data_IF_550749283579
#
_entry.id   IF_550749283579
#
_cell.length_a   1.000
_cell.length_b   1.000
_cell.length_c   1.000
_cell.angle_alpha   90.00
_cell.angle_beta   90.00
_cell.angle_gamma   90.00
#
_symmetry.space_group_name_H-M   'P 1'
#
loop_
_entity.id
_entity.type
_entity.pdbx_description
1 polymer ?
#
# COMPACT_ATOMS: atom_id res chain seq x y z
N UNK A 1 22.63 -18.85 20.73
CA UNK A 1 20.93 -18.43 21.53
C UNK A 1 21.00 -17.92 19.62
N UNK A 2 19.34 -17.92 19.54
CA UNK A 2 18.84 -17.44 18.48
C UNK A 2 17.79 -16.10 19.17
N UNK A 3 18.33 -14.86 18.71
CA UNK A 3 17.43 -13.94 19.43
C UNK A 3 16.51 -13.66 18.49
N UNK A 4 14.99 -14.59 18.94
CA UNK A 4 13.76 -14.36 18.43
C UNK A 4 13.59 -12.87 18.81
N UNK A 5 13.63 -11.89 17.91
CA UNK A 5 13.16 -10.84 17.37
C UNK A 5 11.86 -10.66 17.78
N UNK A 6 10.75 -11.01 18.48
CA UNK A 6 9.47 -10.80 18.81
C UNK A 6 9.14 -9.23 17.78
N UNK A 7 8.99 -9.45 16.28
CA UNK A 7 8.31 -8.06 16.05
C UNK A 7 7.32 -8.03 16.19
N UNK A 8 6.96 -7.42 17.29
CA UNK A 8 5.81 -6.47 16.83
C UNK A 8 4.76 -5.88 15.90
N UNK A 9 3.93 -6.85 14.98
CA UNK A 9 3.37 -6.63 13.78
C UNK A 9 2.20 -6.15 14.45
N UNK A 10 1.60 -4.85 13.83
CA UNK A 10 0.55 -4.02 13.74
C UNK A 10 -0.97 -4.34 12.51
N UNK A 11 -1.58 -4.00 12.61
CA UNK A 11 -2.80 -4.30 11.49
C UNK A 11 -3.09 -2.47 11.34
N UNK A 12 -2.19 -2.52 9.43
CA UNK A 12 -2.21 -0.75 9.10
C UNK A 12 -3.50 -0.95 8.29
N UNK A 13 -4.05 0.10 7.44
CA UNK A 13 -4.81 0.21 6.74
C UNK A 13 -4.75 0.91 6.21
N UNK A 14 -4.25 0.93 4.83
CA UNK A 14 -3.23 1.54 3.86
C UNK A 14 -4.44 1.92 2.48
N UNK A 15 -4.28 3.27 2.15
CA UNK A 15 -5.56 3.20 1.03
C UNK A 15 -3.88 4.11 -0.13
N UNK A 16 -4.63 2.75 -1.34
CA UNK A 16 -3.65 3.50 -2.03
C UNK A 16 -4.26 4.08 -3.56
N UNK A 17 -4.16 5.19 -3.93
CA UNK A 17 -4.46 6.20 -4.92
C UNK A 17 -3.63 5.72 -5.87
N UNK A 18 -4.94 5.36 -7.18
CA UNK A 18 -4.17 5.27 -8.90
C UNK A 18 -4.41 6.94 -9.45
N UNK A 19 -3.66 6.91 -10.66
CA UNK A 19 -3.53 8.09 -11.15
C UNK A 19 -2.97 7.68 -12.54
N UNK A 20 -3.68 8.72 -13.43
CA UNK A 20 -3.72 8.53 -15.18
C UNK A 20 -3.21 9.80 -15.53
N UNK A 21 -1.91 10.08 -15.56
CA UNK A 21 -1.45 11.24 -16.45
C UNK A 21 -1.68 12.46 -14.91
N UNK A 22 -1.57 11.94 -14.00
CA UNK A 22 -1.84 13.03 -12.83
C UNK A 22 -3.11 13.61 -12.40
N UNK A 23 -4.09 12.52 -13.01
CA UNK A 23 -5.53 12.56 -12.68
C UNK A 23 -5.85 11.18 -11.66
N UNK A 24 -6.58 11.52 -10.80
CA UNK A 24 -6.93 10.59 -9.91
C UNK A 24 -8.05 9.68 -10.14
N UNK A 25 -7.86 8.05 -10.50
CA UNK A 25 -9.27 7.78 -10.86
C UNK A 25 -9.71 6.56 -10.33
N UNK A 26 -9.09 6.08 -9.43
CA UNK A 26 -9.52 5.25 -8.66
C UNK A 26 -8.63 4.77 -6.91
N UNK A 27 -9.31 4.34 -6.38
CA UNK A 27 -8.63 4.30 -4.88
C UNK A 27 -8.65 3.08 -4.47
N UNK A 28 -8.03 2.43 -3.70
CA UNK A 28 -8.18 0.98 -3.27
C UNK A 28 -7.88 0.45 -1.83
N UNK A 29 -8.70 0.25 -1.12
CA UNK A 29 -7.92 0.23 0.83
C UNK A 29 -7.54 -1.47 0.95
N UNK A 30 -6.07 -1.40 1.10
CA UNK A 30 -5.15 -2.99 1.52
C UNK A 30 -5.18 -2.46 3.50
N UNK A 31 -5.74 -4.12 4.21
CA UNK A 31 -5.19 -4.41 5.34
C UNK A 31 -3.95 -5.15 5.33
N UNK A 32 -2.91 -4.60 6.06
CA UNK A 32 -1.71 -5.07 5.78
C UNK A 32 -0.91 -5.08 7.42
N UNK A 33 -0.41 -6.30 7.68
CA UNK A 33 0.02 -6.63 8.96
C UNK A 33 1.41 -6.51 8.84
N UNK A 34 1.77 -5.68 9.50
CA UNK A 34 3.45 -5.15 9.39
C UNK A 34 3.94 -4.54 10.72
N UNK A 35 5.59 -4.53 10.91
CA UNK A 35 6.25 -3.69 12.17
C UNK A 35 6.10 -2.31 11.82
N UNK A 36 5.95 -1.79 11.06
CA UNK A 36 5.99 0.27 10.67
C UNK A 36 5.05 0.42 9.34
N UNK A 37 4.18 1.33 9.82
CA UNK A 37 4.08 2.22 8.91
C UNK A 37 4.39 2.17 7.72
N UNK A 38 5.85 2.05 7.58
CA UNK A 38 6.51 2.47 6.31
C UNK A 38 6.73 0.94 5.57
N UNK A 39 6.72 -0.09 6.31
CA UNK A 39 6.71 -1.39 6.06
C UNK A 39 5.21 -1.68 5.47
N UNK A 40 3.89 -0.92 6.13
CA UNK A 40 2.71 -1.12 5.72
C UNK A 40 2.49 -0.62 4.20
N UNK A 41 2.70 0.69 4.28
CA UNK A 41 2.73 1.38 3.08
C UNK A 41 3.28 0.81 1.71
N UNK A 42 4.59 0.19 1.71
CA UNK A 42 6.08 -0.89 1.04
C UNK A 42 4.89 -1.70 0.50
N UNK A 43 4.22 -2.54 1.51
CA UNK A 43 3.21 -3.80 1.26
C UNK A 43 2.37 -3.43 0.86
N UNK A 44 1.17 -2.66 0.88
CA UNK A 44 0.60 -2.63 0.04
C UNK A 44 1.03 -2.22 -1.64
N UNK A 45 1.90 -0.94 -1.59
CA UNK A 45 2.08 -0.47 -2.83
C UNK A 45 2.71 -1.89 -3.62
N UNK A 46 3.04 -3.22 -3.35
CA UNK A 46 3.27 -4.10 -3.79
C UNK A 46 2.26 -4.85 -4.21
N UNK A 47 1.44 -5.16 -3.42
CA UNK A 47 -0.06 -5.53 -3.59
C UNK A 47 -1.03 -4.71 -4.66
N UNK A 48 -0.66 -3.78 -4.55
CA UNK A 48 -1.24 -3.03 -5.40
C UNK A 48 -0.97 -3.21 -6.76
N UNK A 49 0.33 -3.58 -7.28
CA UNK A 49 0.61 -4.04 -8.62
C UNK A 49 0.10 -5.38 -9.19
N UNK A 50 -0.81 -6.32 -8.41
CA UNK A 50 -1.59 -6.85 -8.63
C UNK A 50 -3.50 -6.65 -9.04
N UNK A 51 -3.74 -5.15 -8.49
CA UNK A 51 -4.89 -4.88 -8.90
C UNK A 51 -5.36 -4.89 -10.12
N UNK A 52 -6.97 -4.84 -10.13
CA UNK A 52 -7.21 -4.73 -11.35
C UNK A 52 -6.97 -3.30 -11.92
N UNK A 53 -6.62 -2.09 -11.34
CA UNK A 53 -6.39 -0.95 -11.67
C UNK A 53 -5.12 -0.66 -12.13
N UNK A 54 -3.89 -1.78 -12.14
CA UNK A 54 -2.39 -1.58 -12.20
C UNK A 54 -2.40 -2.05 -13.59
N UNK A 55 -2.91 -1.47 -15.08
CA UNK A 55 -3.19 -1.75 -16.00
C UNK A 55 -2.17 -1.12 -16.96
N UNK A 56 -1.77 -1.46 -17.46
CA UNK A 56 -0.16 -1.15 -18.63
C UNK A 56 -0.72 -0.17 -19.69
N UNK A 57 -2.09 -0.23 -20.10
CA UNK A 57 -2.60 0.45 -21.09
C UNK A 57 -3.32 2.18 -20.64
N UNK A 58 -3.33 2.23 -19.38
CA UNK A 58 -3.22 3.16 -18.75
C UNK A 58 -2.28 4.05 -18.48
N UNK A 59 -2.14 5.26 -19.62
CA UNK A 59 -1.09 6.40 -20.24
C UNK A 59 -0.85 7.07 -18.62
N UNK A 60 0.26 7.26 -18.54
CA UNK A 60 1.22 7.70 -17.21
C UNK A 60 0.42 7.23 -15.60
N UNK A 61 0.41 5.85 -15.80
CA UNK A 61 -0.55 5.42 -14.40
C UNK A 61 0.88 5.48 -13.16
N UNK A 62 0.23 6.26 -11.94
CA UNK A 62 0.98 5.75 -11.20
C UNK A 62 0.34 5.39 -9.43
N UNK A 63 1.10 5.58 -8.93
CA UNK A 63 0.17 5.39 -7.40
C UNK A 63 0.65 6.02 -5.87
N UNK A 64 -0.05 6.34 -5.17
CA UNK A 64 0.31 7.09 -4.19
C UNK A 64 -0.23 5.96 -3.13
N UNK A 65 0.54 5.52 -2.05
CA UNK A 65 -0.22 4.88 -0.70
C UNK A 65 0.05 5.38 0.16
N UNK A 66 -1.24 5.71 0.92
CA UNK A 66 -1.31 6.43 2.53
C UNK A 66 -1.94 5.39 3.70
N UNK A 67 -1.35 5.39 4.19
CA UNK A 67 -1.04 4.96 5.74
C UNK A 67 -2.62 5.57 6.63
N UNK A 68 -3.88 5.06 6.81
CA UNK A 68 -4.60 5.66 7.49
C UNK A 68 -4.36 5.14 8.99
N UNK A 69 -3.36 6.57 9.51
CA UNK A 69 -3.16 6.61 10.82
C UNK A 69 -4.84 7.03 11.78
N UNK A 70 -5.42 6.19 12.40
CA UNK A 70 -6.31 6.59 13.31
C UNK A 70 -5.48 7.01 14.46
N UNK A 71 -5.97 8.56 14.43
CA UNK A 71 -5.80 9.64 15.47
C UNK A 71 -6.28 9.80 16.59
#
# INVERSE_FOLDING_TARGET
MRAQSDVCLHDFTVDVAFFSDGEHFASQIYAVTASTWFSARQQALQMSVNSVYDNPCIPGLSRSATVRSDS
#
